data_IF_306638170989
#
_entry.id   IF_306638170989
#
_cell.length_a   1.000
_cell.length_b   1.000
_cell.length_c   1.000
_cell.angle_alpha   90.00
_cell.angle_beta   90.00
_cell.angle_gamma   90.00
#
_symmetry.space_group_name_H-M   'P 1'
#
loop_
_entity.id
_entity.type
_entity.pdbx_description
1 polymer ?
#
# COMPACT_ATOMS: atom_id res chain seq x y z
N UNK A 1 -1.24 21.29 1.46
CA UNK A 1 -2.00 20.38 1.17
C UNK A 1 -1.05 19.48 1.56
N UNK A 2 -0.39 18.17 2.38
CA UNK A 2 0.39 16.78 2.13
C UNK A 2 0.61 16.30 0.89
N UNK A 3 0.97 15.33 0.06
CA UNK A 3 1.64 14.41 -0.44
C UNK A 3 0.82 13.20 -0.18
N UNK A 4 0.56 12.06 -0.16
CA UNK A 4 0.16 10.48 -0.20
C UNK A 4 0.68 9.81 -0.99
N UNK A 5 1.33 8.89 -0.22
CA UNK A 5 1.41 7.09 -0.47
C UNK A 5 0.81 6.31 -0.06
N UNK A 6 0.09 5.13 -0.77
CA UNK A 6 -0.49 4.24 -0.51
C UNK A 6 0.62 3.38 -1.25
N UNK A 7 0.37 2.12 -0.63
CA UNK A 7 1.28 0.61 -0.69
C UNK A 7 0.50 -0.32 -0.46
N UNK A 8 0.22 -1.33 -1.69
CA UNK A 8 -1.19 -1.79 -1.47
C UNK A 8 -1.19 -3.59 -1.91
N UNK A 9 -1.37 -4.35 -1.37
CA UNK A 9 -1.64 -5.27 -2.00
C UNK A 9 -2.62 -5.96 -2.86
N UNK A 10 -2.81 -6.75 -3.94
CA UNK A 10 -3.68 -7.28 -4.79
C UNK A 10 -4.46 -7.99 -4.56
N UNK A 11 -4.12 -8.98 -3.27
CA UNK A 11 -4.83 -10.26 -2.86
C UNK A 11 -5.02 -10.03 -1.55
N UNK A 12 -5.17 -8.67 -0.87
CA UNK A 12 -5.74 -8.20 0.32
C UNK A 12 -7.52 -8.02 0.10
N UNK A 13 -7.67 -9.35 1.08
CA UNK A 13 -9.30 -9.27 1.60
C UNK A 13 -9.71 -8.17 2.65
N UNK A 14 -8.74 -7.59 3.33
CA UNK A 14 -9.37 -6.68 4.56
C UNK A 14 -9.43 -5.34 3.73
N UNK A 15 -8.79 -4.73 2.39
CA UNK A 15 -9.28 -3.55 2.12
C UNK A 15 -9.39 -3.91 0.38
N UNK A 16 -10.76 -4.52 0.28
CA UNK A 16 -10.87 -4.36 -1.45
C UNK A 16 -10.38 -3.30 -2.65
N UNK A 17 -10.52 -3.68 -3.63
CA UNK A 17 -10.01 -2.76 -4.77
C UNK A 17 -11.31 -1.61 -4.58
N UNK A 18 -12.40 -1.94 -4.26
CA UNK A 18 -13.17 -0.78 -4.00
C UNK A 18 -13.22 0.67 -3.44
N UNK A 19 -12.62 0.20 -1.80
CA UNK A 19 -11.95 1.04 -0.81
C UNK A 19 -10.79 1.55 -1.54
N UNK A 20 -9.91 1.23 -2.22
CA UNK A 20 -8.73 1.71 -2.72
C UNK A 20 -9.17 2.62 -4.13
N UNK A 21 -10.24 2.88 -5.41
CA UNK A 21 -10.37 3.44 -5.54
C UNK A 21 -11.27 4.10 -5.30
N UNK A 22 -12.47 4.24 -4.26
CA UNK A 22 -12.80 5.05 -3.22
C UNK A 22 -11.41 6.22 -3.00
N UNK A 23 -10.57 5.86 -2.31
CA UNK A 23 -9.26 6.74 -1.87
C UNK A 23 -8.91 7.27 -2.85
N UNK A 24 -8.55 6.97 -4.08
CA UNK A 24 -7.83 7.01 -5.44
C UNK A 24 -9.07 8.75 -6.06
N UNK A 25 -10.48 8.60 -5.60
CA UNK A 25 -11.62 9.72 -5.65
C UNK A 25 -11.29 10.32 -4.86
N UNK A 26 -11.23 10.50 -3.87
CA UNK A 26 -11.57 11.11 -2.72
C UNK A 26 -10.22 12.54 -3.01
N UNK A 27 -9.34 11.54 -2.75
CA UNK A 27 -7.46 12.27 -3.24
C UNK A 27 -7.34 13.73 -4.27
N UNK A 28 -8.33 12.38 -5.68
CA UNK A 28 -8.21 13.36 -6.51
C UNK A 28 -9.18 14.83 -6.35
N UNK A 29 -10.16 14.57 -5.89
CA UNK A 29 -11.43 15.49 -6.16
C UNK A 29 -10.81 16.18 -5.09
N UNK A 30 -9.87 16.08 -3.82
CA UNK A 30 -9.52 16.97 -3.06
C UNK A 30 -8.13 17.83 -3.63
N UNK A 31 -7.50 17.41 -4.71
CA UNK A 31 -6.40 18.34 -5.18
C UNK A 31 -5.41 17.86 -5.04
N UNK A 32 -5.13 16.41 -4.10
CA UNK A 32 -3.82 16.28 -3.63
C UNK A 32 -2.78 15.56 -4.64
N UNK A 33 -1.52 15.76 -4.57
CA UNK A 33 -0.49 15.04 -5.11
C UNK A 33 -0.48 13.37 -4.41
N UNK A 34 -0.74 12.30 -4.81
CA UNK A 34 -1.15 10.91 -4.54
C UNK A 34 -0.36 9.94 -5.10
N UNK A 35 0.52 8.93 -4.69
CA UNK A 35 0.06 7.72 -5.45
C UNK A 35 -0.15 6.76 -4.73
N UNK A 36 -0.68 5.98 -5.70
CA UNK A 36 -1.22 4.21 -4.95
C UNK A 36 -0.20 3.18 -5.89
N UNK A 37 0.51 2.56 -5.24
CA UNK A 37 0.93 1.28 -5.93
C UNK A 37 0.63 0.28 -5.63
N UNK A 38 -0.16 -0.87 -6.39
CA UNK A 38 -0.86 -2.01 -6.07
C UNK A 38 0.35 -3.16 -6.84
N UNK A 39 0.83 -3.82 -5.37
CA UNK A 39 1.63 -5.57 -5.86
C UNK A 39 0.70 -6.65 -5.69
N UNK A 40 0.79 -7.15 -7.45
CA UNK A 40 0.69 -8.60 -7.46
C UNK A 40 0.69 -9.51 -6.24
N UNK A 41 0.08 -10.50 -6.14
CA UNK A 41 0.10 -11.67 -5.08
C UNK A 41 0.37 -11.23 -3.78
N UNK A 42 0.61 -9.66 -3.60
CA UNK A 42 0.15 -9.62 -1.76
C UNK A 42 -1.14 -9.33 -1.50
N UNK A 43 -0.92 -9.85 0.00
CA UNK A 43 -1.60 -9.81 0.75
C UNK A 43 -1.78 -8.96 2.08
N UNK A 44 -2.91 -8.70 3.20
CA UNK A 44 -2.61 -7.90 4.36
C UNK A 44 -1.60 -8.13 4.80
N UNK A 45 -0.67 -7.33 5.41
CA UNK A 45 0.51 -7.51 6.24
C UNK A 45 1.39 -7.83 5.75
N UNK A 46 1.84 -7.92 5.24
CA UNK A 46 2.68 -8.17 4.08
C UNK A 46 4.13 -7.25 4.56
N UNK A 47 4.45 -6.32 5.43
CA UNK A 47 4.75 -5.47 6.14
C UNK A 47 5.50 -6.40 7.58
N UNK A 48 4.33 -7.38 8.42
CA UNK A 48 4.34 -7.37 9.99
C UNK A 48 5.10 -9.08 9.59
N UNK A 49 6.69 -8.76 10.04
CA UNK A 49 6.98 -9.99 10.70
C UNK A 49 6.05 -10.79 11.08
N UNK A 50 6.19 -11.92 10.95
CA UNK A 50 5.54 -13.41 11.60
C UNK A 50 4.04 -13.48 11.08
N UNK A 51 3.54 -12.49 10.18
CA UNK A 51 2.01 -12.26 9.65
C UNK A 51 2.33 -13.93 8.65
N UNK A 52 1.46 -15.06 9.31
CA UNK A 52 1.43 -16.02 8.63
C UNK A 52 0.16 -16.98 8.47
N UNK A 53 -0.78 -16.01 8.11
CA UNK A 53 -2.76 -16.44 7.55
C UNK A 53 -2.74 -15.97 6.57
N UNK A 54 -2.52 -17.14 5.75
CA UNK A 54 -3.31 -17.09 3.73
C UNK A 54 -4.81 -17.55 3.97
N UNK A 55 -5.03 -17.99 4.79
CA UNK A 55 -6.49 -18.34 4.97
C UNK A 55 -7.45 -17.05 4.95
N UNK A 56 -6.52 -15.98 5.88
CA UNK A 56 -7.24 -15.21 6.53
C UNK A 56 -6.44 -13.41 5.76
N UNK A 57 -5.99 -13.93 4.80
CA UNK A 57 -5.31 -13.10 3.54
C UNK A 57 -4.76 -11.87 4.05
N UNK A 58 -3.45 -12.52 5.08
CA UNK A 58 -2.22 -11.83 5.87
C UNK A 58 -1.09 -12.83 5.63
N UNK A 59 -0.49 -12.32 5.17
CA UNK A 59 1.33 -13.24 4.75
C UNK A 59 2.24 -11.81 4.66
N UNK A 60 3.30 -12.64 5.60
CA UNK A 60 4.46 -11.57 5.25
C UNK A 60 5.52 -11.94 3.93
N UNK A 61 5.80 -10.35 3.59
CA UNK A 61 6.34 -10.80 2.21
C UNK A 61 7.85 -9.89 2.45
N UNK A 62 8.66 -10.83 3.04
CA UNK A 62 10.15 -9.58 3.72
C UNK A 62 10.83 -9.06 1.89
N UNK A 63 11.05 -9.26 1.09
CA UNK A 63 11.28 -8.72 -0.08
C UNK A 63 10.49 -7.82 -0.41
N UNK A 64 9.16 -7.85 -0.73
CA UNK A 64 7.97 -6.81 -0.78
C UNK A 64 8.09 -5.67 0.30
N UNK A 65 8.07 -5.94 1.72
CA UNK A 65 8.15 -5.11 2.70
C UNK A 65 9.57 -4.00 2.37
N UNK A 66 11.04 -4.99 2.00
CA UNK A 66 11.77 -3.66 1.98
C UNK A 66 12.01 -3.03 0.60
N UNK A 67 11.05 -3.56 -0.97
CA UNK A 67 10.41 -2.81 -1.51
C UNK A 67 9.83 -1.59 -1.00
N UNK A 68 8.74 -1.89 -0.16
CA UNK A 68 7.55 -1.07 0.09
C UNK A 68 8.62 0.53 1.28
N UNK A 69 9.58 -0.55 1.68
CA UNK A 69 10.11 1.10 2.41
C UNK A 69 11.05 1.76 1.60
N UNK A 70 11.83 0.69 0.20
CA UNK A 70 12.62 1.73 -0.22
C UNK A 70 11.48 2.97 -0.72
N UNK A 71 10.45 2.55 -1.51
CA UNK A 71 9.28 3.78 -1.92
C UNK A 71 9.00 4.75 -1.07
N UNK A 72 8.87 4.32 0.16
CA UNK A 72 8.79 5.26 1.05
C UNK A 72 9.82 6.25 1.23
N UNK A 73 10.62 5.79 1.61
CA UNK A 73 12.16 6.65 1.86
C UNK A 73 12.48 7.62 0.45
N UNK A 74 11.81 7.07 -1.17
CA UNK A 74 11.94 8.38 -1.94
C UNK A 74 11.02 9.04 -1.98
N UNK A 75 10.38 9.17 -1.12
CA UNK A 75 8.59 9.49 -1.86
C UNK A 75 8.88 10.78 -0.33
N UNK A 76 9.66 10.62 0.74
CA UNK A 76 10.14 11.30 1.97
C UNK A 76 11.11 12.24 0.88
N UNK A 77 12.22 11.74 0.36
CA UNK A 77 13.53 12.57 -0.12
C UNK A 77 12.89 13.39 -0.95
N UNK A 78 11.47 13.34 -1.65
CA UNK A 78 11.21 13.97 -2.59
C UNK A 78 10.41 15.19 -2.25
N UNK A 79 9.74 15.09 -0.61
CA UNK A 79 8.77 15.98 0.07
C UNK A 79 9.60 17.15 0.79
N UNK A 80 11.45 16.98 1.04
CA UNK A 80 12.18 17.78 1.87
C UNK A 80 12.97 18.07 1.57
#
# INVERSE_FOLDING_TARGET
KGRVLALHGSNDPVTPAAQIAALEAELSEAEVDWQVTMFGHAMHSFCVEGANNPAGGQLYDKALCQKSYRMMRDFFAETF
#
